data_IF_892956939524
#
_entry.id   IF_892956939524
#
_cell.length_a   1.000
_cell.length_b   1.000
_cell.length_c   1.000
_cell.angle_alpha   90.00
_cell.angle_beta   90.00
_cell.angle_gamma   90.00
#
_symmetry.space_group_name_H-M   'P 1'
#
loop_
_entity.id
_entity.type
_entity.pdbx_description
1 polymer ?
#
# COMPACT_ATOMS: atom_id res chain seq x y z
N UNK A 1 45.35 18.29 -40.71
CA UNK A 1 43.56 18.07 -41.12
C UNK A 1 43.25 18.68 -39.42
N UNK A 2 42.61 20.04 -39.24
CA UNK A 2 42.57 21.08 -39.67
C UNK A 2 41.98 22.52 -38.31
N UNK A 3 42.17 23.35 -38.68
CA UNK A 3 41.54 24.37 -37.45
C UNK A 3 41.06 25.00 -39.23
N UNK A 4 39.89 25.87 -38.49
CA UNK A 4 39.20 27.43 -37.90
C UNK A 4 38.08 27.17 -37.07
N UNK A 5 38.41 28.06 -36.18
CA UNK A 5 38.22 29.67 -35.62
C UNK A 5 36.81 29.93 -36.18
N UNK A 6 36.14 30.76 -34.62
CA UNK A 6 35.50 32.02 -35.11
C UNK A 6 34.81 32.30 -34.06
N UNK A 7 35.34 33.32 -33.22
CA UNK A 7 34.45 34.13 -32.44
C UNK A 7 33.66 35.51 -32.85
N UNK A 8 33.16 36.15 -32.81
CA UNK A 8 33.27 37.21 -31.69
C UNK A 8 32.38 37.71 -30.34
N UNK A 9 32.63 38.46 -29.40
CA UNK A 9 32.64 38.79 -28.59
C UNK A 9 31.92 40.53 -29.01
N UNK A 10 30.64 41.21 -28.63
CA UNK A 10 30.39 42.44 -28.67
C UNK A 10 29.86 42.69 -27.28
N UNK A 11 30.55 43.20 -26.58
CA UNK A 11 29.70 44.15 -25.83
C UNK A 11 29.11 45.42 -25.68
N UNK A 12 27.98 45.52 -26.27
CA UNK A 12 27.33 46.73 -25.98
C UNK A 12 26.68 47.31 -25.54
N UNK A 13 26.87 48.24 -23.87
CA UNK A 13 26.06 49.21 -23.63
C UNK A 13 24.97 48.38 -22.06
N UNK A 14 25.83 48.85 -21.05
CA UNK A 14 25.18 49.19 -20.07
C UNK A 14 24.69 50.33 -20.47
N UNK A 15 23.16 50.66 -20.30
CA UNK A 15 22.80 52.03 -19.80
C UNK A 15 21.35 51.72 -19.50
N UNK A 16 20.73 50.99 -18.53
CA UNK A 16 19.46 51.42 -17.43
C UNK A 16 19.60 51.33 -16.08
N UNK A 17 20.19 51.84 -15.61
CA UNK A 17 19.77 51.23 -14.07
C UNK A 17 18.71 51.04 -13.28
N UNK A 18 18.39 50.31 -12.26
CA UNK A 18 17.31 49.85 -10.90
C UNK A 18 15.54 49.96 -11.73
N UNK A 19 15.49 48.89 -11.50
CA UNK A 19 14.39 48.89 -10.65
C UNK A 19 13.71 47.32 -10.41
N UNK A 20 13.87 47.00 -9.19
CA UNK A 20 13.01 45.86 -8.60
C UNK A 20 14.03 44.50 -8.85
N UNK A 21 14.00 44.04 -6.85
CA UNK A 21 14.32 42.56 -6.77
C UNK A 21 13.46 41.91 -7.61
N UNK A 22 14.05 40.50 -8.14
CA UNK A 22 13.22 39.65 -8.55
C UNK A 22 12.66 38.76 -7.25
N UNK A 23 11.11 38.41 -6.88
CA UNK A 23 10.91 37.63 -6.03
C UNK A 23 11.66 36.34 -6.37
N UNK A 24 11.80 35.59 -5.32
CA UNK A 24 12.12 34.42 -5.29
C UNK A 24 11.04 33.23 -5.78
N UNK A 25 11.58 32.27 -6.91
CA UNK A 25 10.74 31.32 -7.67
C UNK A 25 10.18 30.83 -6.60
N UNK A 26 8.43 30.43 -6.88
CA UNK A 26 7.87 29.72 -6.24
C UNK A 26 7.66 28.64 -6.73
N UNK A 27 7.58 27.47 -4.90
CA UNK A 27 7.95 25.70 -5.20
C UNK A 27 6.68 25.70 -6.24
N UNK A 28 7.27 24.08 -6.66
CA UNK A 28 6.18 23.63 -7.51
C UNK A 28 5.35 22.95 -6.57
N UNK A 29 4.18 23.25 -7.18
CA UNK A 29 2.68 23.08 -6.93
C UNK A 29 2.56 21.40 -7.43
N UNK A 30 3.06 20.37 -6.05
CA UNK A 30 2.72 19.14 -6.58
C UNK A 30 1.05 19.09 -6.85
N UNK A 31 0.74 18.61 -8.10
CA UNK A 31 -0.03 17.80 -8.78
C UNK A 31 -0.80 16.75 -8.04
N UNK A 32 -2.23 16.71 -7.74
CA UNK A 32 -2.25 15.23 -7.20
C UNK A 32 -2.22 14.25 -8.04
N UNK A 33 -2.10 13.14 -7.55
CA UNK A 33 -1.80 12.02 -8.63
C UNK A 33 -3.28 11.38 -7.77
N UNK A 34 -4.10 11.88 -9.18
CA UNK A 34 -5.46 11.01 -9.51
C UNK A 34 -5.21 9.65 -9.21
N UNK A 35 -6.07 8.91 -8.15
CA UNK A 35 -6.15 7.29 -8.20
C UNK A 35 -7.74 7.57 -8.72
N UNK A 36 -7.75 6.67 -9.64
CA UNK A 36 -9.30 6.58 -10.55
C UNK A 36 -9.55 5.78 -9.51
N UNK A 37 -10.46 6.03 -8.09
CA UNK A 37 -11.34 5.55 -7.64
C UNK A 37 -12.81 5.84 -8.57
N UNK A 38 -12.78 4.34 -8.96
CA UNK A 38 -14.15 4.30 -9.68
C UNK A 38 -15.09 4.78 -9.02
N UNK A 39 -16.08 5.31 -9.75
CA UNK A 39 -17.53 5.78 -8.70
C UNK A 39 -18.77 5.10 -8.72
N UNK A 40 -18.30 3.98 -8.90
CA UNK A 40 -18.97 2.77 -8.63
C UNK A 40 -20.01 3.10 -7.37
N UNK A 41 -21.19 3.76 -6.97
CA UNK A 41 -21.71 4.52 -6.13
C UNK A 41 -22.06 3.02 -5.23
N UNK A 42 -21.64 3.64 -3.97
CA UNK A 42 -21.75 3.59 -2.33
C UNK A 42 -22.84 2.77 -2.31
N UNK A 43 -23.27 1.50 -2.54
CA UNK A 43 -24.41 0.81 -2.16
C UNK A 43 -24.11 0.61 -0.63
N UNK A 44 -24.69 0.73 0.50
CA UNK A 44 -24.71 0.56 1.90
C UNK A 44 -24.68 -1.08 1.38
N UNK A 45 -22.87 -1.75 1.91
CA UNK A 45 -22.87 -3.17 1.84
C UNK A 45 -23.40 -3.70 3.25
N UNK A 46 -24.01 -5.03 3.17
CA UNK A 46 -24.45 -5.66 3.77
C UNK A 46 -23.43 -6.43 4.45
N UNK A 47 -22.85 -5.64 5.28
CA UNK A 47 -22.19 -6.54 6.08
C UNK A 47 -22.70 -7.13 7.60
N UNK A 48 -22.15 -7.90 8.47
CA UNK A 48 -22.61 -8.37 9.77
C UNK A 48 -22.56 -7.39 11.28
N UNK A 49 -23.21 -6.56 11.04
CA UNK A 49 -23.22 -6.07 12.31
C UNK A 49 -22.73 -6.04 13.62
N UNK A 50 -23.29 -7.58 13.63
CA UNK A 50 -22.62 -8.44 15.17
C UNK A 50 -21.03 -8.35 14.87
N UNK A 51 -20.30 -8.29 13.90
CA UNK A 51 -19.13 -8.51 13.73
C UNK A 51 -18.11 -7.65 13.45
N UNK A 52 -18.61 -6.27 12.70
CA UNK A 52 -17.88 -5.40 11.73
C UNK A 52 -18.92 -4.24 12.35
N UNK A 53 -18.28 -3.44 13.29
CA UNK A 53 -18.63 -1.90 13.62
C UNK A 53 -17.97 -0.96 12.80
N UNK A 54 -18.71 -0.06 12.33
CA UNK A 54 -18.20 1.45 11.53
C UNK A 54 -17.26 1.87 12.28
N UNK A 55 -16.21 2.59 12.13
CA UNK A 55 -15.19 2.78 12.97
C UNK A 55 -14.12 3.89 11.95
N UNK A 56 -13.34 4.73 12.96
CA UNK A 56 -12.67 5.47 12.40
C UNK A 56 -11.00 4.86 12.67
N UNK A 57 -9.86 4.86 11.75
CA UNK A 57 -8.79 4.46 12.38
C UNK A 57 -8.47 5.20 13.48
N UNK A 58 -7.33 4.59 14.37
CA UNK A 58 -7.33 5.33 16.23
C UNK A 58 -5.84 6.19 15.29
N UNK A 59 -5.59 5.64 14.14
CA UNK A 59 -4.01 6.48 13.98
C UNK A 59 -3.60 6.27 12.31
N UNK A 60 -3.72 7.55 11.89
CA UNK A 60 -3.93 7.97 10.70
C UNK A 60 -2.69 6.90 10.20
N UNK A 61 -2.49 6.14 9.07
CA UNK A 61 -1.10 5.58 9.00
C UNK A 61 0.09 6.24 8.59
N UNK A 62 1.12 6.62 9.04
CA UNK A 62 2.48 6.61 7.87
C UNK A 62 2.53 5.34 8.10
N UNK A 63 2.09 4.70 7.13
CA UNK A 63 2.41 2.77 6.62
C UNK A 63 3.10 2.92 5.88
N UNK A 64 5.11 3.15 5.59
CA UNK A 64 5.67 2.90 4.52
C UNK A 64 5.48 1.74 4.50
N UNK A 65 5.08 1.01 3.75
CA UNK A 65 5.19 -0.24 3.06
C UNK A 65 6.64 -1.03 2.99
N UNK A 66 6.82 -2.03 3.87
CA UNK A 66 8.50 -2.67 4.13
C UNK A 66 8.35 -3.31 2.82
N UNK A 67 9.52 -3.74 2.38
CA UNK A 67 9.63 -4.58 1.22
C UNK A 67 8.68 -6.10 0.90
N UNK A 68 8.97 -6.29 2.49
CA UNK A 68 8.30 -7.88 2.88
C UNK A 68 6.66 -7.78 2.86
N UNK A 69 6.20 -6.45 3.66
CA UNK A 69 4.79 -6.63 3.59
C UNK A 69 4.22 -6.41 2.06
N UNK A 70 5.21 -5.60 1.04
CA UNK A 70 4.31 -5.31 -0.38
C UNK A 70 4.58 -7.26 -0.96
N UNK A 71 5.45 -7.91 -0.59
CA UNK A 71 5.86 -8.75 -1.12
C UNK A 71 4.60 -9.64 -0.59
N UNK A 72 4.66 -9.85 0.93
CA UNK A 72 3.36 -10.15 0.83
C UNK A 72 1.76 -9.90 0.57
N UNK A 73 1.31 -8.91 0.05
CA UNK A 73 0.39 -8.11 -0.29
C UNK A 73 0.50 -8.85 -2.01
N UNK A 74 1.49 -8.56 -2.50
CA UNK A 74 1.76 -9.60 -4.20
C UNK A 74 1.27 -11.06 -3.63
N UNK A 75 1.68 -11.61 -3.16
CA UNK A 75 1.67 -13.16 -2.98
C UNK A 75 -0.13 -13.38 -2.80
N UNK A 76 -0.50 -12.38 -1.45
CA UNK A 76 -1.94 -12.79 -0.98
C UNK A 76 -3.17 -12.21 -2.73
N UNK A 77 -2.79 -10.75 -3.14
CA UNK A 77 -3.29 -10.85 -4.39
C UNK A 77 -3.12 -12.20 -5.64
N UNK A 78 -2.21 -12.56 -5.48
CA UNK A 78 -1.45 -13.93 -6.51
C UNK A 78 -2.86 -15.28 -5.93
N UNK A 79 -2.71 -15.22 -4.63
CA UNK A 79 -3.57 -16.41 -3.89
C UNK A 79 -5.01 -15.95 -4.35
N UNK A 80 -5.54 -15.08 -4.43
CA UNK A 80 -6.56 -14.33 -4.67
C UNK A 80 -7.18 -14.31 -5.95
N UNK A 81 -6.13 -14.40 -6.61
CA UNK A 81 -6.63 -14.53 -8.50
C UNK A 81 -6.76 -16.05 -8.89
N UNK A 82 -6.47 -16.99 -7.68
CA UNK A 82 -6.94 -18.46 -8.36
C UNK A 82 -8.47 -18.67 -8.45
N UNK A 83 -8.34 -19.61 -9.15
CA UNK A 83 -10.04 -20.39 -8.95
C UNK A 83 -10.42 -21.24 -7.91
N UNK A 84 -9.81 -21.53 -7.51
CA UNK A 84 -9.68 -22.63 -6.55
C UNK A 84 -9.99 -22.33 -4.98
N UNK A 85 -9.83 -21.08 -4.90
CA UNK A 85 -10.45 -20.21 -3.99
C UNK A 85 -12.09 -19.75 -3.98
N UNK A 86 -12.10 -20.21 -3.08
CA UNK A 86 -13.90 -19.75 -2.60
C UNK A 86 -14.09 -17.96 -2.42
N UNK A 87 -15.34 -17.51 -3.05
CA UNK A 87 -15.86 -16.77 -3.49
C UNK A 87 -16.19 -15.82 -2.12
N UNK A 88 -16.62 -16.76 -1.12
CA UNK A 88 -17.08 -16.15 0.08
C UNK A 88 -16.47 -16.57 1.25
N UNK A 89 -15.32 -15.86 1.82
CA UNK A 89 -14.77 -16.29 2.45
C UNK A 89 -14.81 -15.98 4.54
N UNK A 90 -15.63 -14.89 4.41
CA UNK A 90 -16.35 -14.70 5.42
C UNK A 90 -17.71 -13.63 5.40
N UNK A 91 -18.58 -13.16 6.51
CA UNK A 91 -19.84 -12.42 5.99
C UNK A 91 -19.52 -10.98 5.32
N UNK A 92 -20.46 -10.88 4.30
CA UNK A 92 -20.08 -9.36 3.29
C UNK A 92 -18.82 -9.03 2.92
N UNK A 93 -17.94 -9.84 3.12
CA UNK A 93 -16.46 -9.25 1.69
C UNK A 93 -16.37 -10.49 1.05
N UNK A 94 -16.73 -10.07 -0.34
CA UNK A 94 -16.52 -10.88 -1.70
C UNK A 94 -15.00 -11.07 -1.50
N UNK A 95 -14.58 -12.36 -2.71
CA UNK A 95 -13.19 -12.29 -2.78
C UNK A 95 -12.59 -11.19 -3.77
N UNK A 96 -13.71 -10.45 -4.38
CA UNK A 96 -13.09 -9.22 -5.56
C UNK A 96 -13.09 -8.40 -4.87
N UNK A 97 -13.59 -8.10 -3.76
CA UNK A 97 -13.81 -6.95 -3.52
C UNK A 97 -12.34 -7.24 -2.20
N UNK A 98 -11.97 -8.31 -1.79
CA UNK A 98 -10.39 -8.49 -1.37
C UNK A 98 -9.35 -8.30 -2.17
N UNK A 99 -9.39 -8.87 -2.97
CA UNK A 99 -8.44 -8.41 -4.20
C UNK A 99 -8.04 -6.84 -4.86
N UNK A 100 -9.16 -6.24 -5.01
CA UNK A 100 -9.22 -4.89 -5.00
C UNK A 100 -9.14 -4.10 -3.83
N UNK A 101 -8.90 -4.69 -2.65
CA UNK A 101 -8.28 -3.77 -1.85
C UNK A 101 -7.23 -4.21 -1.73
N UNK A 102 -6.52 -4.95 -1.66
CA UNK A 102 -5.03 -5.60 -1.57
C UNK A 102 -4.45 -5.03 -2.77
N UNK A 103 -4.93 -4.80 -3.90
CA UNK A 103 -4.09 -3.92 -5.24
C UNK A 103 -4.48 -2.28 -4.99
N UNK A 104 -5.34 -1.98 -4.27
CA UNK A 104 -5.26 -0.69 -3.86
C UNK A 104 -4.36 -0.12 -2.89
N UNK A 105 -4.62 -0.91 -2.13
CA UNK A 105 -3.04 -1.07 -0.68
C UNK A 105 -1.64 -0.57 -1.40
N UNK A 106 -1.38 -2.10 -2.23
CA UNK A 106 0.07 -1.46 -3.03
C UNK A 106 0.05 -0.31 -3.47
N UNK A 107 -0.96 0.60 -4.35
CA UNK A 107 -0.70 1.69 -5.17
C UNK A 107 -0.56 2.80 -3.78
N UNK A 108 -0.95 2.95 -2.82
CA UNK A 108 -1.45 4.06 -1.56
C UNK A 108 -0.32 4.09 -1.16
N UNK A 109 1.18 3.38 -1.24
CA UNK A 109 2.49 3.34 -0.72
C UNK A 109 3.29 5.27 -1.61
N UNK A 110 2.44 5.22 -2.75
CA UNK A 110 3.28 6.57 -3.49
C UNK A 110 2.41 7.46 -2.81
N UNK A 111 1.22 7.44 -2.11
CA UNK A 111 0.20 8.71 -1.77
C UNK A 111 0.02 9.01 -0.26
N UNK A 112 -0.18 10.11 -0.11
CA UNK A 112 -0.26 11.22 1.07
C UNK A 112 -1.20 9.95 1.89
N UNK A 113 -0.82 10.30 2.93
CA UNK A 113 -1.75 9.11 4.13
C UNK A 113 -3.35 9.12 4.48
N UNK A 114 -4.04 10.33 4.18
CA UNK A 114 -5.54 10.78 3.64
C UNK A 114 -5.94 10.47 2.59
N UNK A 115 -5.40 9.50 1.81
CA UNK A 115 -5.71 8.61 1.05
C UNK A 115 -6.49 7.67 1.43
N UNK A 116 -5.87 7.14 2.53
CA UNK A 116 -6.48 5.82 3.05
C UNK A 116 -7.46 6.17 3.39
N UNK A 117 -8.00 7.17 3.93
CA UNK A 117 -9.14 7.72 4.79
C UNK A 117 -10.24 7.92 3.62
N UNK A 118 -10.13 8.01 2.20
CA UNK A 118 -11.12 8.56 1.33
C UNK A 118 -11.40 7.24 0.60
N UNK A 119 -10.56 6.25 0.76
CA UNK A 119 -10.70 5.31 -0.11
C UNK A 119 -10.73 4.15 0.52
N UNK A 120 -10.90 3.81 1.53
CA UNK A 120 -11.25 2.98 2.10
C UNK A 120 -12.10 3.11 3.46
N UNK A 121 -13.16 2.39 3.90
CA UNK A 121 -13.98 2.05 4.86
C UNK A 121 -13.06 0.94 6.25
N UNK A 122 -13.59 1.82 6.65
CA UNK A 122 -12.29 1.39 8.39
C UNK A 122 -13.74 0.54 9.18
N UNK A 123 -13.36 -0.50 9.72
CA UNK A 123 -14.62 -1.17 10.53
C UNK A 123 -13.63 -1.77 11.90
N UNK A 124 -13.66 -1.58 12.86
CA UNK A 124 -13.62 -2.27 14.50
C UNK A 124 -14.16 -3.84 14.11
N UNK A 125 -13.57 -4.52 14.82
CA UNK A 125 -13.79 -5.84 15.14
C UNK A 125 -14.40 -5.97 16.43
N UNK A 126 -15.94 -6.51 16.46
CA UNK A 126 -16.31 -7.01 17.60
C UNK A 126 -16.13 -8.31 17.81
N UNK A 127 -15.35 -8.07 19.48
CA UNK A 127 -15.26 -9.70 19.99
C UNK A 127 -15.34 -10.48 20.95
N UNK A 128 -15.76 -11.23 21.28
CA UNK A 128 -17.17 -11.81 22.20
C UNK A 128 -15.54 -11.65 23.81
N UNK A 129 -14.72 -11.21 23.76
CA UNK A 129 -13.82 -11.31 25.09
C UNK A 129 -14.04 -9.86 26.01
N UNK A 130 -14.76 -10.14 27.04
CA UNK A 130 -14.97 -9.16 27.74
C UNK A 130 -14.46 -8.41 28.75
N UNK A 131 -13.02 -8.72 28.88
CA UNK A 131 -11.46 -8.45 29.43
C UNK A 131 -10.20 -8.24 28.48
N UNK A 132 -9.93 -8.68 27.73
CA UNK A 132 -8.82 -8.44 26.87
C UNK A 132 -9.59 -8.17 25.22
N UNK A 133 -9.71 -6.87 25.28
CA UNK A 133 -10.30 -6.87 23.84
C UNK A 133 -9.81 -7.31 21.87
N UNK A 134 -8.79 -7.83 22.68
CA UNK A 134 -7.88 -8.94 21.73
C UNK A 134 -7.21 -9.67 22.33
N UNK A 135 -6.98 -10.91 21.95
CA UNK A 135 -5.26 -12.34 22.49
C UNK A 135 -5.23 -12.23 20.95
N UNK A 136 -3.35 -12.25 20.76
CA UNK A 136 -2.48 -12.14 19.67
C UNK A 136 -1.48 -13.46 20.30
N UNK A 137 -1.30 -14.47 19.33
CA UNK A 137 -0.96 -15.38 19.67
C UNK A 137 0.25 -15.46 18.96
N UNK A 138 1.56 -16.07 18.61
CA UNK A 138 2.45 -16.52 17.69
C UNK A 138 2.63 -18.04 17.22
N UNK A 139 2.48 -18.27 15.88
CA UNK A 139 3.59 -19.77 15.41
C UNK A 139 4.93 -19.25 14.31
N UNK A 140 5.07 -20.26 14.10
CA UNK A 140 6.47 -20.50 13.26
C UNK A 140 6.78 -21.63 12.62
N UNK A 141 7.58 -21.87 11.33
CA UNK A 141 7.59 -22.81 10.68
C UNK A 141 8.90 -23.48 11.25
N UNK A 142 8.69 -24.52 11.55
CA UNK A 142 10.05 -25.10 12.43
C UNK A 142 11.03 -25.96 11.37
N UNK A 143 12.63 -26.05 11.09
CA UNK A 143 13.46 -26.51 10.27
C UNK A 143 13.56 -27.60 11.21
N UNK A 144 12.88 -29.31 10.64
CA UNK A 144 13.56 -30.14 11.15
C UNK A 144 14.45 -30.85 10.06
N UNK A 145 15.58 -31.44 10.48
CA UNK A 145 16.68 -32.24 9.98
C UNK A 145 15.93 -33.36 9.90
N UNK A 146 15.54 -33.82 8.61
CA UNK A 146 15.28 -35.43 8.47
C UNK A 146 15.91 -35.74 6.82
N UNK A 147 15.87 -37.50 6.93
CA UNK A 147 16.51 -38.18 5.58
C UNK A 147 14.93 -38.98 4.66
N UNK A 148 15.67 -39.08 3.26
CA UNK A 148 14.73 -39.56 2.22
C UNK A 148 14.48 -41.16 2.76
N UNK A 149 14.93 -41.75 3.40
CA UNK A 149 15.21 -42.90 3.72
C UNK A 149 15.54 -43.15 4.91
N UNK A 150 14.61 -44.24 5.98
CA UNK A 150 14.84 -44.71 7.39
C UNK A 150 16.46 -44.96 7.61
N UNK A 151 17.01 -44.39 8.84
CA UNK A 151 18.43 -44.39 8.71
C UNK A 151 18.50 -44.63 10.81
N UNK A 152 19.41 -45.25 11.23
CA UNK A 152 19.95 -44.90 12.62
C UNK A 152 19.63 -43.70 12.92
N UNK A 153 19.78 -42.35 12.67
CA UNK A 153 20.09 -41.46 12.84
C UNK A 153 18.16 -40.71 12.87
N UNK A 154 17.29 -41.16 11.75
CA UNK A 154 16.22 -40.73 11.47
C UNK A 154 15.35 -41.45 11.47
N UNK A 155 15.09 -42.21 12.51
CA UNK A 155 14.23 -43.93 12.67
C UNK A 155 12.59 -43.43 12.39
N UNK A 156 12.05 -42.34 12.65
CA UNK A 156 10.67 -42.09 12.48
C UNK A 156 10.55 -40.89 11.05
N UNK A 157 8.95 -41.92 10.77
CA UNK A 157 8.57 -40.93 9.60
C UNK A 157 8.33 -40.17 9.29
N UNK A 158 7.64 -38.97 8.87
CA UNK A 158 7.33 -37.81 9.09
C UNK A 158 5.60 -38.15 8.23
#
# INVERSE_FOLDING_TARGET
MGIPFKIPYTAEAAENAEKASPALPEAPKTAPVEVEVSESGHTERKLSSSILIPGHPDTIPYLAFDPDMLKAMYEQANYLRRKDVKEHTRSGISKDDMLRTVELLQNVQLLDPSVLLTTFDFYGVNTDLKKDRVRMTGYYTPVIRASRVQTSEFPVPM
#
